data_IF_972345795684
#
_entry.id   IF_972345795684
#
_cell.length_a   1.000
_cell.length_b   1.000
_cell.length_c   1.000
_cell.angle_alpha   90.00
_cell.angle_beta   90.00
_cell.angle_gamma   90.00
#
_symmetry.space_group_name_H-M   'P 1'
#
loop_
_entity.id
_entity.type
_entity.pdbx_description
1 polymer ?
#
# COMPACT_ATOMS: atom_id res chain seq x y z
N UNK A 1 27.20 26.27 -29.70
CA UNK A 1 27.31 25.30 -28.80
C UNK A 1 25.43 25.58 -28.54
N UNK A 2 24.52 24.71 -28.81
CA UNK A 2 23.64 24.77 -27.82
C UNK A 2 23.08 23.45 -26.61
N UNK A 3 22.41 24.43 -25.76
CA UNK A 3 22.41 22.66 -24.70
C UNK A 3 21.52 22.05 -24.86
N UNK A 4 21.71 21.08 -24.98
CA UNK A 4 20.25 19.90 -24.85
C UNK A 4 20.06 19.88 -23.35
N UNK A 5 18.80 19.91 -22.87
CA UNK A 5 18.28 19.87 -21.70
C UNK A 5 17.77 18.53 -21.75
N UNK A 6 18.03 17.32 -21.17
CA UNK A 6 17.18 15.63 -21.71
C UNK A 6 16.02 15.52 -20.82
N UNK A 7 16.01 16.69 -20.06
CA UNK A 7 15.02 15.80 -18.50
C UNK A 7 13.76 16.44 -18.97
N UNK A 8 13.05 16.94 -20.15
CA UNK A 8 11.90 16.91 -20.90
C UNK A 8 11.34 16.07 -21.53
N UNK A 9 12.25 15.26 -22.43
CA UNK A 9 11.53 14.10 -23.49
C UNK A 9 11.75 12.71 -22.10
N UNK A 10 12.37 12.45 -21.47
CA UNK A 10 12.48 10.99 -20.78
C UNK A 10 10.99 11.26 -19.69
N UNK A 11 10.69 12.68 -19.05
CA UNK A 11 9.21 12.14 -18.28
C UNK A 11 8.28 12.29 -19.35
N UNK A 12 8.34 13.38 -20.35
CA UNK A 12 6.80 12.91 -20.90
C UNK A 12 6.76 11.34 -21.39
N UNK A 13 7.73 10.59 -21.98
CA UNK A 13 7.71 9.51 -22.82
C UNK A 13 7.18 8.31 -21.33
N UNK A 14 7.92 8.49 -19.79
CA UNK A 14 7.23 7.54 -18.71
C UNK A 14 5.96 8.01 -18.09
N UNK A 15 5.62 9.32 -18.44
CA UNK A 15 4.02 9.34 -18.11
C UNK A 15 3.12 8.76 -18.94
N UNK A 16 3.33 9.19 -19.95
CA UNK A 16 3.04 8.35 -21.17
C UNK A 16 3.29 6.92 -21.37
N UNK A 17 3.58 6.24 -20.37
CA UNK A 17 3.88 5.00 -20.64
C UNK A 17 2.93 4.23 -20.33
N UNK A 18 2.66 2.57 -20.58
CA UNK A 18 1.70 2.43 -19.63
C UNK A 18 2.37 1.64 -18.17
N UNK A 19 3.36 2.19 -17.46
CA UNK A 19 4.34 1.66 -16.35
C UNK A 19 3.34 2.64 -15.35
N UNK A 20 3.11 3.85 -15.72
CA UNK A 20 3.04 5.09 -14.90
C UNK A 20 1.42 5.36 -14.25
N UNK A 21 0.29 4.31 -14.88
CA UNK A 21 -0.64 4.55 -14.16
C UNK A 21 -0.25 3.55 -12.71
N UNK A 22 0.61 2.52 -12.76
CA UNK A 22 0.63 1.33 -11.75
C UNK A 22 1.91 1.67 -10.84
N UNK A 23 2.49 2.76 -11.54
CA UNK A 23 4.04 3.41 -10.30
C UNK A 23 3.42 4.85 -10.03
N UNK A 24 2.52 5.79 -10.54
CA UNK A 24 2.46 7.10 -9.86
C UNK A 24 2.24 6.89 -8.93
N UNK A 25 0.30 6.69 -8.50
CA UNK A 25 0.17 6.53 -6.94
C UNK A 25 0.82 6.22 -6.11
N UNK A 26 1.39 5.07 -6.34
CA UNK A 26 1.98 3.88 -4.89
C UNK A 26 3.60 4.98 -4.68
N UNK A 27 4.14 5.64 -6.05
CA UNK A 27 5.34 6.31 -5.52
C UNK A 27 4.75 7.96 -4.70
N UNK A 28 3.88 8.16 -5.56
CA UNK A 28 3.19 9.21 -4.81
C UNK A 28 3.16 9.03 -3.52
N UNK A 29 2.63 8.38 -3.11
CA UNK A 29 2.47 7.85 -1.55
C UNK A 29 3.73 7.91 -0.79
N UNK A 30 4.60 6.81 -1.38
CA UNK A 30 6.01 6.44 -0.58
C UNK A 30 6.62 7.74 -0.45
N UNK A 31 6.26 8.67 -1.71
CA UNK A 31 7.25 10.72 -1.23
C UNK A 31 6.59 11.23 -0.28
N UNK A 32 5.33 11.25 -0.34
CA UNK A 32 4.86 11.74 0.72
C UNK A 32 5.22 11.08 2.50
N UNK A 33 5.42 10.00 2.47
CA UNK A 33 5.75 9.33 3.37
C UNK A 33 7.18 9.23 4.19
N UNK A 34 7.87 9.44 2.92
CA UNK A 34 9.52 9.84 2.79
C UNK A 34 9.62 11.67 3.61
N UNK A 35 8.92 12.47 2.61
CA UNK A 35 9.16 13.54 3.13
C UNK A 35 8.33 13.69 4.55
N UNK A 36 7.48 12.88 5.31
CA UNK A 36 7.06 13.23 6.52
C UNK A 36 8.34 12.64 7.40
N UNK A 37 8.72 11.13 7.22
CA UNK A 37 9.77 11.06 7.84
C UNK A 37 11.20 11.83 8.07
N UNK A 38 11.71 12.74 7.15
CA UNK A 38 12.69 13.68 6.90
C UNK A 38 12.18 14.57 8.08
N UNK A 39 10.45 15.00 8.12
CA UNK A 39 10.16 16.28 9.03
C UNK A 39 10.23 15.64 10.52
N UNK A 40 10.44 14.46 10.49
CA UNK A 40 10.18 14.06 12.08
C UNK A 40 11.47 13.29 12.37
N UNK A 41 12.51 13.28 11.57
CA UNK A 41 13.78 13.30 11.99
C UNK A 41 13.96 14.37 12.19
N UNK A 42 13.97 15.58 11.67
CA UNK A 42 14.66 17.05 11.63
C UNK A 42 14.11 17.28 12.93
N UNK A 43 12.75 17.24 13.02
CA UNK A 43 11.71 17.17 14.26
C UNK A 43 12.71 16.90 15.73
N UNK A 44 13.18 15.89 15.41
CA UNK A 44 13.32 15.06 16.42
C UNK A 44 14.74 15.21 16.54
N UNK A 45 15.92 16.07 15.65
CA UNK A 45 16.87 16.56 16.22
C UNK A 45 17.18 17.94 16.28
N UNK A 46 15.93 18.29 16.54
CA UNK A 46 15.27 20.31 17.06
C UNK A 46 15.67 20.94 16.22
N UNK A 47 15.60 20.51 15.17
CA UNK A 47 16.25 21.66 13.49
C UNK A 47 14.80 22.17 13.49
N UNK A 48 13.67 21.82 13.53
CA UNK A 48 12.18 22.50 13.28
C UNK A 48 11.38 21.75 14.30
N UNK A 49 10.44 22.82 14.80
CA UNK A 49 9.67 23.01 16.33
C UNK A 49 8.26 22.60 15.70
N UNK A 50 8.16 21.13 15.11
CA UNK A 50 6.95 20.69 15.05
C UNK A 50 6.19 19.85 16.20
N UNK A 51 4.86 20.31 16.70
CA UNK A 51 4.46 19.22 17.67
C UNK A 51 4.33 17.67 17.14
N UNK A 52 4.60 16.98 18.37
CA UNK A 52 4.09 15.49 17.92
C UNK A 52 3.16 15.13 16.86
N UNK A 53 1.72 15.60 17.43
CA UNK A 53 0.67 15.51 17.19
C UNK A 53 0.57 16.02 15.73
N UNK A 54 1.41 17.06 15.35
CA UNK A 54 0.97 17.60 14.10
C UNK A 54 1.15 16.85 12.92
N UNK A 55 1.96 15.32 13.16
CA UNK A 55 1.98 14.55 12.09
C UNK A 55 0.50 13.71 11.60
N UNK A 56 -0.24 13.49 12.58
CA UNK A 56 -1.45 12.79 12.31
C UNK A 56 -2.36 13.57 11.48
N UNK A 57 -1.94 14.77 11.12
CA UNK A 57 -2.81 15.88 10.29
C UNK A 57 -2.19 15.63 8.75
N UNK A 58 -0.98 14.94 8.76
CA UNK A 58 -0.68 14.52 7.47
C UNK A 58 -1.20 13.32 6.37
N UNK A 59 -1.52 12.41 7.56
CA UNK A 59 -2.27 11.20 6.89
C UNK A 59 -3.61 11.73 5.99
N UNK A 60 -4.05 12.29 6.54
CA UNK A 60 -5.72 12.78 5.40
C UNK A 60 -4.97 13.30 4.00
N UNK A 61 -4.16 14.12 3.90
CA UNK A 61 -3.41 14.98 2.82
C UNK A 61 -2.93 14.12 2.19
N UNK A 62 -1.99 13.07 2.68
CA UNK A 62 -1.07 12.57 1.45
C UNK A 62 -2.21 11.22 1.35
N UNK A 63 -3.10 10.69 1.41
CA UNK A 63 -4.23 10.09 1.13
C UNK A 63 -4.91 10.25 0.01
N UNK A 64 -5.43 12.05 0.18
CA UNK A 64 -6.13 12.79 -0.80
C UNK A 64 -5.79 12.97 -1.74
N UNK A 65 -4.43 13.47 -1.45
CA UNK A 65 -2.81 13.73 -3.02
C UNK A 65 -3.10 12.01 -3.69
N UNK A 66 -2.52 11.35 -3.31
CA UNK A 66 -2.40 10.22 -3.63
C UNK A 66 -3.60 9.20 -3.99
N UNK A 67 -5.18 9.52 -3.57
CA UNK A 67 -6.14 9.15 -3.93
C UNK A 67 -6.80 9.99 -4.96
N UNK A 68 -6.28 11.02 -5.51
CA UNK A 68 -6.37 11.67 -6.80
C UNK A 68 -5.59 11.14 -7.78
N UNK A 69 -4.13 10.98 -7.05
CA UNK A 69 -3.28 10.47 -8.69
C UNK A 69 -4.04 9.09 -8.99
N UNK A 70 -4.22 8.55 -7.73
CA UNK A 70 -5.01 7.06 -8.21
C UNK A 70 -5.80 7.21 -9.18
N UNK A 71 -7.31 8.07 -8.70
CA UNK A 71 -8.32 8.34 -9.82
C UNK A 71 -8.07 8.86 -11.26
N UNK A 72 -7.33 10.01 -11.46
CA UNK A 72 -6.33 9.88 -12.33
C UNK A 72 -5.93 8.67 -13.29
N UNK A 73 -5.21 8.25 -12.70
CA UNK A 73 -5.09 7.17 -13.38
C UNK A 73 -5.89 5.76 -13.40
N UNK A 74 -6.41 5.89 -12.88
CA UNK A 74 -7.13 4.09 -12.94
C UNK A 74 -8.27 4.20 -14.08
N UNK A 75 -8.26 5.16 -14.93
CA UNK A 75 -9.22 4.95 -16.21
C UNK A 75 -8.25 4.48 -17.44
N UNK A 76 -7.04 4.07 -17.11
CA UNK A 76 -5.56 4.07 -18.11
C UNK A 76 -5.19 1.85 -17.72
N UNK A 77 -6.15 1.74 -16.58
CA UNK A 77 -6.25 0.23 -15.66
C UNK A 77 -7.13 -0.93 -15.95
N UNK A 78 -6.78 -1.18 -17.19
CA UNK A 78 -8.06 -2.17 -17.99
C UNK A 78 -7.97 -3.78 -17.62
N UNK A 79 -6.94 -4.07 -16.21
CA UNK A 79 -7.04 -5.10 -16.12
C UNK A 79 -7.59 -5.06 -14.33
N UNK A 80 -8.53 -4.14 -14.24
CA UNK A 80 -9.48 -3.96 -12.92
C UNK A 80 -11.33 -4.56 -13.81
N UNK A 81 -11.04 -5.67 -13.67
CA UNK A 81 -12.44 -6.40 -13.96
C UNK A 81 -13.16 -6.75 -13.24
N UNK A 82 -13.92 -5.88 -11.97
CA UNK A 82 -14.81 -6.08 -11.34
C UNK A 82 -16.13 -7.22 -11.46
N UNK A 83 -16.11 -7.67 -12.83
CA UNK A 83 -17.29 -9.25 -13.07
C UNK A 83 -16.63 -9.89 -11.87
N UNK A 84 -15.19 -10.21 -12.03
CA UNK A 84 -14.32 -11.33 -11.36
C UNK A 84 -14.86 -11.21 -9.73
N UNK A 85 -15.43 -10.34 -8.93
CA UNK A 85 -16.33 -10.39 -7.87
C UNK A 85 -17.16 -11.16 -7.93
N UNK A 86 -17.80 -11.36 -9.42
CA UNK A 86 -19.48 -12.41 -9.08
C UNK A 86 -18.80 -13.76 -8.94
N UNK A 87 -17.51 -14.38 -9.43
CA UNK A 87 -16.96 -15.50 -8.81
C UNK A 87 -17.28 -16.01 -7.48
N UNK A 88 -18.21 -16.74 -7.32
CA UNK A 88 -18.32 -16.57 -5.93
C UNK A 88 -17.20 -17.29 -4.99
N UNK A 89 -16.75 -18.77 -5.49
CA UNK A 89 -15.11 -19.09 -4.81
C UNK A 89 -14.17 -18.34 -4.97
N UNK A 90 -13.90 -17.68 -5.85
CA UNK A 90 -12.71 -16.73 -5.52
C UNK A 90 -12.80 -15.50 -4.44
N UNK A 91 -14.01 -14.76 -4.50
CA UNK A 91 -14.25 -13.87 -3.83
C UNK A 91 -13.91 -14.66 -2.51
N UNK A 92 -15.04 -15.29 -1.81
CA UNK A 92 -14.84 -16.18 -1.09
C UNK A 92 -13.19 -16.66 -0.71
N UNK A 93 -12.81 -17.02 -1.39
CA UNK A 93 -11.02 -17.27 -1.05
C UNK A 93 -10.00 -16.11 -0.88
N UNK A 94 -10.88 -14.93 -1.89
CA UNK A 94 -9.87 -13.57 -1.32
C UNK A 94 -10.58 -13.63 0.11
N UNK A 95 -11.83 -12.95 0.54
CA UNK A 95 -12.04 -13.30 2.02
C UNK A 95 -11.59 -13.09 2.76
N UNK A 96 -11.29 -14.83 2.50
CA UNK A 96 -11.21 -15.97 3.90
C UNK A 96 -9.49 -15.46 3.56
N UNK A 97 -8.68 -15.47 2.57
CA UNK A 97 -7.33 -15.01 2.72
C UNK A 97 -7.06 -13.56 2.91
N UNK A 98 -7.63 -12.67 2.90
CA UNK A 98 -7.71 -11.45 3.67
C UNK A 98 -7.64 -11.74 5.47
N UNK A 99 -8.80 -12.30 5.75
CA UNK A 99 -8.96 -12.70 7.15
C UNK A 99 -7.65 -13.71 8.16
N UNK A 100 -7.38 -14.40 7.07
CA UNK A 100 -5.99 -15.10 7.18
C UNK A 100 -4.71 -14.14 7.62
N UNK A 101 -4.61 -13.13 6.78
CA UNK A 101 -3.26 -12.56 7.05
C UNK A 101 -3.80 -11.27 7.92
N UNK A 102 -4.73 -11.09 8.33
CA UNK A 102 -4.83 -10.27 9.25
C UNK A 102 -4.91 -10.59 10.72
N UNK A 103 -5.32 -12.03 10.78
CA UNK A 103 -4.99 -12.83 11.83
C UNK A 103 -3.40 -13.41 12.41
N UNK A 104 -2.87 -13.63 11.14
CA UNK A 104 -1.35 -14.00 11.27
C UNK A 104 -0.60 -12.66 11.51
N UNK A 105 -0.89 -11.45 10.72
CA UNK A 105 -0.42 -10.10 11.16
C UNK A 105 -0.40 -9.84 12.30
N UNK A 106 -1.55 -9.76 12.93
CA UNK A 106 -1.84 -9.28 14.98
C UNK A 106 -0.56 -10.57 15.23
N UNK A 107 -0.81 -11.76 14.79
CA UNK A 107 0.04 -12.96 15.77
C UNK A 107 1.49 -12.83 15.09
N UNK A 108 2.32 -11.98 14.59
CA UNK A 108 3.66 -12.34 13.80
C UNK A 108 4.71 -11.47 15.20
N UNK A 109 4.36 -10.92 16.00
CA UNK A 109 5.42 -10.08 17.25
C UNK A 109 5.92 -11.16 17.67
N UNK A 110 5.96 -12.56 17.34
CA UNK A 110 6.74 -13.54 18.27
C UNK A 110 8.00 -13.88 17.48
N UNK A 111 8.50 -13.60 16.02
CA UNK A 111 9.36 -13.91 15.36
C UNK A 111 10.93 -13.00 15.43
N UNK A 112 10.46 -11.79 15.79
CA UNK A 112 11.47 -10.71 16.30
C UNK A 112 11.62 -9.77 16.79
N UNK A 113 11.75 -10.21 18.40
CA UNK A 113 11.56 -9.45 19.33
C UNK A 113 11.89 -8.25 19.46
N UNK A 114 13.10 -8.13 18.63
CA UNK A 114 14.10 -6.97 18.89
C UNK A 114 13.26 -5.90 17.74
N UNK A 115 12.67 -5.44 17.04
CA UNK A 115 11.90 -4.64 16.33
C UNK A 115 10.97 -3.84 17.31
N UNK A 116 11.73 -2.30 17.54
CA UNK A 116 10.80 -1.61 17.99
C UNK A 116 9.30 -1.14 17.88
N UNK A 117 7.78 -1.31 18.37
CA UNK A 117 6.96 -0.49 17.73
C UNK A 117 7.06 0.91 17.03
N UNK A 118 6.78 0.95 15.72
CA UNK A 118 6.42 1.75 15.45
C UNK A 118 5.72 3.26 16.05
N UNK A 119 6.02 4.29 15.90
CA UNK A 119 5.19 5.10 16.75
C UNK A 119 3.44 5.24 16.89
N UNK A 120 3.35 4.97 15.55
CA UNK A 120 1.74 4.33 15.48
C UNK A 120 1.14 5.87 14.92
N UNK A 121 -0.43 5.63 14.75
CA UNK A 121 -1.39 6.43 14.74
C UNK A 121 -2.64 6.68 15.88
N UNK A 122 -2.02 7.36 17.04
CA UNK A 122 -2.61 7.64 18.44
C UNK A 122 -3.36 9.14 18.02
N UNK A 123 -4.86 8.89 18.29
CA UNK A 123 -5.40 10.01 18.25
C UNK A 123 -6.17 10.44 19.94
N UNK A 124 -5.64 10.08 20.42
CA UNK A 124 -6.38 10.49 21.70
C UNK A 124 -5.42 11.64 22.11
N UNK A 125 -4.61 11.98 21.73
CA UNK A 125 -4.24 13.63 21.39
C UNK A 125 -4.74 14.31 20.87
N UNK A 126 -6.01 14.44 20.43
CA UNK A 126 -7.14 14.67 19.85
C UNK A 126 -8.20 15.70 20.72
N UNK A 127 -7.97 16.35 21.49
CA UNK A 127 -9.02 16.79 22.60
C UNK A 127 -10.34 17.64 22.11
N UNK A 128 -10.77 17.47 20.60
CA UNK A 128 -12.03 18.12 19.78
C UNK A 128 -12.48 16.41 19.07
N UNK A 129 -13.47 15.74 20.00
CA UNK A 129 -14.31 14.63 19.66
C UNK A 129 -14.31 14.29 18.21
N UNK A 130 -15.07 15.20 17.60
CA UNK A 130 -15.20 15.41 16.51
C UNK A 130 -14.49 15.17 15.28
N UNK A 131 -13.49 15.70 15.65
CA UNK A 131 -11.90 15.98 14.87
C UNK A 131 -11.30 14.81 14.84
N UNK A 132 -11.36 14.20 15.88
CA UNK A 132 -10.89 12.90 16.59
C UNK A 132 -11.34 11.95 15.59
N UNK A 133 -12.81 11.81 15.84
CA UNK A 133 -13.44 10.79 15.02
C UNK A 133 -13.23 10.77 12.92
N UNK A 134 -13.44 11.82 12.98
CA UNK A 134 -12.46 12.25 11.39
C UNK A 134 -11.48 11.59 10.62
N UNK A 135 -10.39 11.88 11.76
CA UNK A 135 -9.01 11.46 11.76
C UNK A 135 -9.18 9.66 11.95
N UNK A 136 -9.83 9.15 12.54
CA UNK A 136 -10.23 7.85 12.46
C UNK A 136 -10.41 6.93 11.38
N UNK A 137 -12.08 7.96 11.27
CA UNK A 137 -12.58 7.69 9.87
C UNK A 137 -12.01 7.77 8.48
N UNK A 138 -10.93 8.85 8.41
CA UNK A 138 -9.96 9.02 7.26
C UNK A 138 -8.91 7.63 7.39
N UNK A 139 -8.40 7.71 8.48
CA UNK A 139 -7.48 6.42 8.67
C UNK A 139 -7.88 5.23 8.27
N UNK A 140 -8.81 4.89 8.74
CA UNK A 140 -9.89 3.58 8.17
C UNK A 140 -10.04 3.27 6.50
N UNK A 141 -10.86 4.29 6.10
CA UNK A 141 -11.10 4.27 4.48
C UNK A 141 -9.90 5.02 3.96
N UNK A 142 -8.73 5.49 4.12
CA UNK A 142 -7.60 5.29 3.52
C UNK A 142 -6.76 3.74 3.90
N UNK A 143 -6.89 3.25 4.41
CA UNK A 143 -5.78 2.27 4.63
C UNK A 143 -6.83 0.96 4.13
N UNK A 144 -8.50 1.18 3.59
CA UNK A 144 -9.35 -0.30 3.56
C UNK A 144 -9.22 0.35 2.38
N UNK A 145 -9.45 1.41 1.46
CA UNK A 145 -10.18 1.23 0.01
C UNK A 145 -8.91 2.16 -0.92
N UNK A 146 -8.22 2.86 -0.32
CA UNK A 146 -6.86 3.70 -1.55
C UNK A 146 -5.80 2.33 -0.93
N UNK A 147 -5.42 2.50 -0.29
CA UNK A 147 -3.95 1.95 0.08
C UNK A 147 -4.14 0.46 -0.80
N UNK A 148 -5.01 -0.49 -0.82
CA UNK A 148 -4.82 -1.69 -1.55
C UNK A 148 -5.23 -1.46 -2.67
N UNK A 149 -5.59 -0.55 -3.60
CA UNK A 149 -5.63 -0.27 -5.14
C UNK A 149 -4.17 -0.23 -5.39
N UNK A 150 -3.55 1.28 -4.66
CA UNK A 150 -2.23 1.59 -5.17
C UNK A 150 -1.21 0.41 -5.07
N UNK A 151 -1.58 0.14 -4.08
CA UNK A 151 -0.28 -1.28 -3.86
C UNK A 151 -0.52 -2.19 -4.56
N UNK A 152 -1.74 -3.03 -4.88
CA UNK A 152 -2.24 -4.13 -5.71
C UNK A 152 -1.99 -3.92 -7.22
N UNK A 153 -1.97 -2.38 -7.64
CA UNK A 153 -1.80 -1.89 -8.84
C UNK A 153 0.15 -2.28 -9.23
N UNK A 154 0.83 -1.51 -8.00
CA UNK A 154 1.91 -1.50 -8.24
C UNK A 154 2.44 -2.55 -8.19
N UNK A 155 2.89 -3.61 -7.01
CA UNK A 155 3.08 -4.88 -6.94
C UNK A 155 2.58 -5.97 -7.70
N UNK A 156 1.36 -5.89 -8.13
CA UNK A 156 0.75 -7.72 -8.36
C UNK A 156 0.44 -7.37 -9.84
N UNK A 157 0.44 -5.67 -10.41
CA UNK A 157 0.27 -5.33 -11.93
C UNK A 157 1.12 -5.12 -12.03
N UNK A 158 2.38 -4.39 -11.76
CA UNK A 158 3.48 -4.08 -12.32
C UNK A 158 4.70 -4.97 -11.92
N UNK A 159 5.18 -4.64 -10.70
CA UNK A 159 6.73 -4.96 -10.61
C UNK A 159 6.56 -6.92 -10.73
N UNK A 160 5.90 -7.75 -10.53
CA UNK A 160 5.61 -8.71 -10.45
C UNK A 160 5.93 -9.12 -11.45
N UNK A 161 5.38 -8.52 -12.38
CA UNK A 161 5.35 -8.82 -14.50
C UNK A 161 6.53 -8.29 -14.87
N UNK A 162 6.88 -7.02 -14.28
CA UNK A 162 7.97 -6.75 -14.67
C UNK A 162 9.47 -7.10 -14.47
N UNK A 163 9.33 -7.59 -13.74
CA UNK A 163 10.36 -9.09 -12.93
C UNK A 163 10.68 -9.97 -14.01
N UNK A 164 9.47 -10.30 -14.51
CA UNK A 164 9.56 -11.59 -15.33
C UNK A 164 10.15 -10.99 -16.48
N UNK A 165 9.61 -9.72 -17.60
CA UNK A 165 10.18 -9.17 -18.56
C UNK A 165 9.96 -7.90 -18.57
N UNK A 166 10.46 -6.92 -19.34
CA UNK A 166 10.25 -5.15 -19.23
C UNK A 166 9.41 -5.16 -20.01
N UNK A 167 8.98 -5.81 -20.78
CA UNK A 167 7.38 -5.51 -21.76
C UNK A 167 6.41 -6.17 -20.97
N UNK A 168 5.99 -5.79 -19.67
CA UNK A 168 5.50 -6.21 -18.89
C UNK A 168 3.97 -6.38 -19.22
N UNK A 169 3.14 -5.59 -19.95
CA UNK A 169 1.83 -5.77 -19.99
C UNK A 169 1.52 -7.03 -21.46
N UNK A 170 2.51 -7.81 -21.69
CA UNK A 170 2.73 -9.02 -22.62
C UNK A 170 2.78 -9.99 -21.57
N UNK A 171 3.11 -10.02 -20.17
CA UNK A 171 2.97 -11.02 -18.83
C UNK A 171 1.44 -10.97 -19.08
N UNK A 172 0.83 -12.53 -18.92
CA UNK A 172 -0.28 -12.36 -18.76
C UNK A 172 0.02 -12.42 -16.75
N UNK A 173 -1.63 -11.77 -16.34
CA UNK A 173 -1.94 -11.13 -15.00
C UNK A 173 -1.73 -12.94 -13.94
N UNK A 174 -1.46 -13.34 -13.00
CA UNK A 174 -1.33 -14.24 -12.41
C UNK A 174 -0.12 -15.16 -12.93
N UNK A 175 1.01 -15.03 -13.98
CA UNK A 175 2.13 -15.73 -14.30
C UNK A 175 2.97 -15.32 -13.13
N UNK A 176 3.72 -16.79 -12.56
CA UNK A 176 4.69 -16.84 -11.80
C UNK A 176 5.90 -17.18 -12.32
N UNK A 177 7.24 -16.91 -11.90
CA UNK A 177 8.54 -17.68 -11.88
C UNK A 177 9.04 -17.29 -10.42
N UNK A 178 9.76 -18.19 -10.00
CA UNK A 178 10.11 -18.58 -8.75
C UNK A 178 10.92 -17.16 -8.27
N UNK A 179 11.90 -16.67 -9.34
CA UNK A 179 12.58 -15.21 -8.91
C UNK A 179 11.47 -13.87 -8.82
N UNK A 180 10.77 -14.05 -9.77
CA UNK A 180 9.92 -12.39 -9.64
C UNK A 180 8.78 -12.80 -8.39
N UNK A 181 8.34 -13.91 -7.86
CA UNK A 181 7.72 -14.48 -6.24
C UNK A 181 8.97 -13.94 -5.34
N UNK A 182 9.64 -14.41 -4.94
CA UNK A 182 10.74 -14.07 -3.67
C UNK A 182 11.27 -12.25 -3.88
N UNK A 183 11.40 -11.58 -5.32
CA UNK A 183 11.80 -10.39 -5.14
C UNK A 183 10.35 -9.77 -4.64
N UNK A 184 9.38 -9.95 -5.47
CA UNK A 184 8.42 -9.00 -4.95
C UNK A 184 8.45 -8.97 -3.85
N UNK A 185 8.25 -10.45 -3.10
CA UNK A 185 7.49 -10.78 -1.50
C UNK A 185 8.52 -10.04 -0.79
N UNK A 186 9.78 -10.22 -0.67
CA UNK A 186 11.03 -9.29 -0.28
C UNK A 186 10.59 -8.30 0.12
N UNK A 187 10.93 -7.78 -1.31
CA UNK A 187 10.19 -6.16 -1.79
C UNK A 187 9.51 -5.53 -1.00
N UNK A 188 7.95 -6.25 -0.86
CA UNK A 188 6.70 -5.85 -0.47
C UNK A 188 6.75 -5.87 1.43
N UNK A 189 8.00 -7.05 1.74
CA UNK A 189 7.93 -7.03 3.50
C UNK A 189 8.87 -6.22 3.69
N UNK A 190 9.70 -5.55 2.83
CA UNK A 190 10.67 -4.13 3.22
C UNK A 190 9.71 -2.89 3.44
N UNK A 191 8.76 -2.81 2.67
CA UNK A 191 8.13 -1.67 2.78
C UNK A 191 7.66 -1.58 4.38
N UNK A 192 7.57 -2.22 4.63
CA UNK A 192 6.61 -2.36 5.88
C UNK A 192 7.14 -2.64 7.19
N UNK A 193 7.30 -2.17 8.05
CA UNK A 193 7.82 -1.62 9.76
C UNK A 193 7.65 -3.52 9.63
N UNK A 194 6.69 -4.00 9.71
CA UNK A 194 6.61 -5.48 10.12
C UNK A 194 6.93 -6.24 8.78
N UNK A 195 8.58 -6.51 8.96
CA UNK A 195 8.61 -6.80 7.72
C UNK A 195 8.29 -8.59 7.36
N UNK A 196 8.11 -8.79 8.35
CA UNK A 196 8.12 -10.61 8.19
C UNK A 196 6.60 -11.12 7.87
N UNK A 197 5.54 -9.89 8.69
CA UNK A 197 4.21 -9.91 8.41
C UNK A 197 4.06 -9.31 7.43
N UNK A 198 4.91 -8.69 6.52
CA UNK A 198 4.65 -8.13 5.20
C UNK A 198 5.39 -9.17 4.21
N UNK A 199 6.34 -10.18 4.25
CA UNK A 199 6.43 -11.09 3.40
C UNK A 199 5.74 -11.96 3.58
N UNK A 200 5.11 -12.10 4.49
CA UNK A 200 3.96 -13.58 4.74
C UNK A 200 2.50 -12.69 4.00
N UNK A 201 2.09 -11.60 4.15
CA UNK A 201 0.83 -10.90 3.34
C UNK A 201 1.62 -11.29 1.37
N UNK A 202 2.67 -10.55 1.16
CA UNK A 202 2.75 -10.87 0.18
C UNK A 202 3.22 -12.00 -0.38
N UNK A 203 3.10 -13.32 -0.07
CA UNK A 203 3.07 -14.25 -0.35
C UNK A 203 1.58 -14.90 -0.28
N UNK A 204 1.27 -14.41 0.54
CA UNK A 204 -0.23 -14.85 0.72
C UNK A 204 -1.19 -14.02 -1.04
N UNK A 205 -1.02 -12.66 -0.86
CA UNK A 205 -1.64 -12.10 -2.14
C UNK A 205 -1.18 -12.46 -3.41
N UNK A 206 -0.02 -12.77 -3.70
CA UNK A 206 0.91 -13.34 -4.83
C UNK A 206 0.32 -14.73 -5.02
N UNK A 207 -0.08 -15.77 -4.50
CA UNK A 207 -0.78 -16.83 -4.41
C UNK A 207 -2.21 -16.91 -4.72
N UNK A 208 -2.69 -15.82 -4.00
CA UNK A 208 -3.88 -15.27 -4.46
C UNK A 208 -4.42 -15.24 -5.65
N UNK A 209 -3.20 -14.19 -6.42
CA UNK A 209 -3.32 -13.89 -7.96
C UNK A 209 -2.98 -15.02 -8.55
N UNK A 210 -2.06 -16.00 -8.31
CA UNK A 210 -1.56 -17.08 -8.88
C UNK A 210 -3.30 -17.78 -9.73
N UNK A 211 -3.76 -18.37 -8.20
CA UNK A 211 -5.41 -18.92 -7.99
C UNK A 211 -6.54 -18.13 -8.79
N UNK A 212 -6.29 -16.92 -8.70
CA UNK A 212 -7.78 -16.61 -9.52
C UNK A 212 -7.16 -15.71 -10.66
N UNK A 213 -6.08 -15.25 -10.74
CA UNK A 213 -5.77 -14.40 -11.93
C UNK A 213 -6.53 -12.89 -12.28
N UNK A 214 -6.49 -12.45 -10.94
CA UNK A 214 -7.35 -11.31 -11.16
C UNK A 214 -6.44 -10.42 -9.64
N UNK A 215 -6.41 -9.28 -10.39
CA UNK A 215 -6.13 -8.11 -9.49
C UNK A 215 -7.20 -7.48 -8.56
N UNK A 216 -8.41 -7.37 -8.83
CA UNK A 216 -9.27 -6.88 -7.94
C UNK A 216 -9.23 -7.85 -6.93
N UNK A 217 -9.30 -9.09 -6.92
CA UNK A 217 -9.54 -10.19 -6.27
C UNK A 217 -8.08 -9.85 -5.06
N UNK A 218 -7.57 -9.74 -5.67
CA UNK A 218 -5.96 -9.39 -4.13
C UNK A 218 -6.64 -7.64 -4.01
N UNK A 219 -7.21 -6.72 -4.28
CA UNK A 219 -7.35 -5.73 -3.81
C UNK A 219 -8.38 -5.87 -2.51
N UNK A 220 -9.36 -6.70 -2.80
CA UNK A 220 -10.50 -7.42 -2.05
C UNK A 220 -9.69 -8.07 -0.68
N UNK A 221 -8.78 -8.85 -1.11
CA UNK A 221 -8.24 -9.73 0.03
C UNK A 221 -7.05 -8.63 1.07
N UNK A 222 -6.66 -7.67 0.78
CA UNK A 222 -6.10 -7.05 1.24
C UNK A 222 -6.18 -5.90 1.74
N UNK A 223 -7.69 -5.37 1.42
CA UNK A 223 -9.09 -4.41 1.45
C UNK A 223 -9.49 -5.05 3.04
N UNK A 224 -9.78 -5.92 2.68
CA UNK A 224 -10.24 -6.63 4.20
C UNK A 224 -9.09 -7.05 5.33
N UNK A 225 -8.33 -7.36 4.98
CA UNK A 225 -6.79 -7.58 5.80
C UNK A 225 -6.89 -5.84 6.64
N UNK A 226 -6.85 -4.90 5.70
CA UNK A 226 -6.86 -3.88 6.18
C UNK A 226 -8.00 -3.05 7.29
N UNK A 227 -9.20 -3.43 7.00
CA UNK A 227 -10.32 -3.25 7.31
C UNK A 227 -10.19 -3.82 8.90
N UNK A 228 -10.20 -5.20 8.49
CA UNK A 228 -9.99 -6.23 9.67
C UNK A 228 -8.96 -5.83 11.02
N UNK A 229 -7.67 -5.19 10.94
CA UNK A 229 -6.97 -4.59 10.93
C UNK A 229 -6.89 -3.64 11.81
N UNK A 230 -7.72 -2.59 11.04
CA UNK A 230 -8.16 -1.04 11.10
C UNK A 230 -9.02 -1.23 13.10
N UNK A 231 -10.21 -2.09 12.83
CA UNK A 231 -11.11 -2.84 13.74
C UNK A 231 -11.01 -3.13 14.70
N UNK A 232 -9.94 -4.12 14.25
CA UNK A 232 -8.34 -4.02 15.54
C UNK A 232 -8.06 -3.63 17.04
N UNK A 233 -7.20 -2.31 15.42
CA UNK A 233 -6.51 -1.14 16.32
C UNK A 233 -7.54 -0.41 17.08
N UNK A 234 -9.25 0.11 16.37
CA UNK A 234 -9.66 1.12 17.26
C UNK A 234 -10.53 0.35 18.81
N UNK A 235 -10.69 -1.06 18.34
CA UNK A 235 -10.67 -1.75 19.51
C UNK A 235 -10.13 -2.14 20.82
N UNK A 236 -8.63 -2.43 20.40
CA UNK A 236 -7.91 -2.91 21.11
C UNK A 236 -6.59 -1.83 21.73
N UNK A 237 -6.95 -0.24 21.06
CA UNK A 237 -6.57 0.65 21.10
C UNK A 237 -4.74 0.21 21.11
N UNK A 238 -4.49 -0.26 20.04
CA UNK A 238 -3.35 -0.73 19.28
C UNK A 238 -2.94 -0.08 18.20
N UNK A 239 -2.43 1.12 18.57
CA UNK A 239 -2.11 1.78 17.61
C UNK A 239 -0.85 2.00 16.55
N UNK A 240 0.20 1.64 17.21
CA UNK A 240 0.99 0.63 17.08
C UNK A 240 0.97 0.28 15.49
N UNK A 241 -0.08 -0.43 15.20
CA UNK A 241 -0.21 -1.27 13.69
C UNK A 241 -0.96 0.05 12.63
N UNK A 242 -1.15 1.11 13.10
CA UNK A 242 -1.05 2.32 11.95
C UNK A 242 -0.45 3.37 11.88
#
# INVERSE_FOLDING_TARGET
MPSNHPSGSAAVTFLSSSAAPRILPFASLMTLIGVEEVLRAMTTRGIVPFPPGWFLYLYPVRIIIAGAVLAFCLKRCDELHLSDLRRPLHAAASVATGFAVYVLWVGMDWLLPFQSPPPGFDPTGIDNDALRMSMIVFRLLGAALIIPVLEELFWRSFLLRYLIDKEFETVPIGKLTWPAFFFSTILFGLEHHYIVAGIMAGIAYTLLLRFTGSIVLCILAHAVTNLALGLHVINRQAWHFW
#
